data_IF_236505155714
#
_entry.id   IF_236505155714
#
_cell.length_a   1.000
_cell.length_b   1.000
_cell.length_c   1.000
_cell.angle_alpha   90.00
_cell.angle_beta   90.00
_cell.angle_gamma   90.00
#
_symmetry.space_group_name_H-M   'P 1'
#
loop_
_entity.id
_entity.type
_entity.pdbx_description
1 polymer ?
#
# COMPACT_ATOMS: atom_id res chain seq x y z
N UNK A 1 36.26 7.93 -2.39
CA UNK A 1 35.30 8.27 -1.88
C UNK A 1 33.99 7.29 -2.01
N UNK A 2 33.05 6.79 -0.45
CA UNK A 2 32.18 5.78 -0.67
C UNK A 2 30.93 6.59 -1.34
N UNK A 3 29.64 5.70 -1.86
CA UNK A 3 28.79 5.88 -2.62
C UNK A 3 27.82 5.51 -1.09
N UNK A 4 26.91 6.42 -0.70
CA UNK A 4 26.23 6.24 0.16
C UNK A 4 24.71 6.05 -0.22
N UNK A 5 24.66 4.93 0.35
CA UNK A 5 22.74 4.10 0.56
C UNK A 5 22.09 4.45 1.45
N UNK A 6 22.25 4.75 2.39
CA UNK A 6 21.47 5.65 3.54
C UNK A 6 20.36 6.59 3.08
N UNK A 7 18.75 5.50 3.62
CA UNK A 7 17.95 6.29 3.58
C UNK A 7 17.72 7.25 4.43
N UNK A 8 17.01 8.16 3.39
CA UNK A 8 16.59 9.40 4.45
C UNK A 8 15.78 9.47 5.75
N UNK A 9 15.31 9.64 6.85
CA UNK A 9 14.65 9.43 7.98
C UNK A 9 13.43 9.13 7.21
N UNK A 10 12.61 10.19 6.04
CA UNK A 10 11.84 10.45 5.65
C UNK A 10 10.86 8.99 4.73
N UNK A 11 12.40 8.34 4.30
CA UNK A 11 11.95 7.61 3.07
C UNK A 11 11.85 6.00 4.35
N UNK A 12 12.24 5.77 5.20
CA UNK A 12 11.98 5.23 5.94
C UNK A 12 11.02 4.89 6.89
N UNK A 13 9.80 6.61 7.34
CA UNK A 13 8.91 6.53 7.87
C UNK A 13 8.24 6.45 7.12
N UNK A 14 8.10 6.47 5.36
CA UNK A 14 6.74 6.33 4.65
C UNK A 14 7.13 4.44 4.82
N UNK A 15 7.91 3.55 4.65
CA UNK A 15 8.12 2.24 4.46
C UNK A 15 7.68 1.47 5.72
N UNK A 16 7.67 2.39 6.81
CA UNK A 16 7.06 1.75 8.07
C UNK A 16 5.60 1.81 7.80
N UNK A 17 5.12 2.61 7.51
CA UNK A 17 3.73 3.31 7.13
C UNK A 17 3.38 2.08 6.16
N UNK A 18 3.84 1.97 5.35
CA UNK A 18 3.31 1.26 4.05
C UNK A 18 3.34 -0.38 4.38
N UNK A 19 4.60 -0.61 5.28
CA UNK A 19 4.52 -1.96 5.62
C UNK A 19 3.47 -2.42 6.74
N UNK A 20 3.27 -1.80 7.63
CA UNK A 20 2.02 -1.62 8.69
C UNK A 20 0.83 -1.79 7.89
N UNK A 21 0.71 -1.04 6.97
CA UNK A 21 -0.97 -0.99 6.15
C UNK A 21 -0.73 -2.19 5.33
N UNK A 22 0.56 -2.80 4.96
CA UNK A 22 0.66 -4.14 4.24
C UNK A 22 0.33 -5.38 5.15
N UNK A 23 0.82 -5.60 6.29
CA UNK A 23 0.52 -6.34 7.10
C UNK A 23 -0.32 -6.50 8.06
N UNK A 24 -1.03 -5.51 8.24
CA UNK A 24 -2.43 -5.09 9.04
C UNK A 24 -3.66 -5.33 8.25
N UNK A 25 -3.73 -4.50 7.10
CA UNK A 25 -4.67 -4.46 6.36
C UNK A 25 -4.98 -5.16 4.98
N UNK A 26 -3.85 -5.47 4.30
CA UNK A 26 -3.71 -5.61 2.95
C UNK A 26 -4.02 -7.03 2.82
N UNK A 27 -3.00 -8.01 3.90
CA UNK A 27 -2.83 -9.26 3.82
C UNK A 27 -3.83 -9.93 4.61
N UNK A 28 -4.35 -9.88 5.50
CA UNK A 28 -5.40 -10.31 5.85
C UNK A 28 -6.77 -10.25 5.10
N UNK A 29 -7.13 -8.50 4.15
CA UNK A 29 -8.22 -8.74 3.37
C UNK A 29 -7.95 -9.75 1.58
N UNK A 30 -6.73 -9.99 1.81
CA UNK A 30 -6.05 -10.98 0.81
C UNK A 30 -6.50 -12.32 0.84
N UNK A 31 -6.07 -12.31 2.01
CA UNK A 31 -6.55 -13.91 2.27
C UNK A 31 -7.97 -14.34 2.53
N UNK A 32 -8.91 -13.26 3.01
CA UNK A 32 -10.25 -13.65 2.89
C UNK A 32 -10.67 -13.97 1.19
N UNK A 33 -10.31 -12.56 0.10
CA UNK A 33 -10.04 -12.26 -0.89
C UNK A 33 -10.40 -13.78 -1.81
N UNK A 34 -8.96 -14.47 -1.57
CA UNK A 34 -8.64 -15.61 -2.17
C UNK A 34 -9.00 -16.70 -1.70
N UNK A 35 -10.24 -16.69 -0.70
CA UNK A 35 -10.45 -17.77 0.15
C UNK A 35 -9.20 -18.64 1.30
N UNK A 36 -8.29 -18.46 1.76
CA UNK A 36 -7.52 -18.72 2.77
C UNK A 36 -8.08 -18.98 3.70
N UNK A 37 -8.07 -20.31 4.23
CA UNK A 37 -8.15 -20.65 5.41
C UNK A 37 -9.85 -21.23 5.20
N UNK A 38 -10.74 -21.08 6.27
CA UNK A 38 -11.95 -21.77 6.29
C UNK A 38 -13.12 -21.26 5.64
N UNK A 39 -13.00 -20.50 4.97
CA UNK A 39 -14.10 -19.77 3.90
C UNK A 39 -13.78 -19.84 2.07
N UNK A 40 -14.71 -19.78 1.45
CA UNK A 40 -14.57 -19.55 0.13
C UNK A 40 -14.13 -18.16 -0.54
N UNK A 41 -13.42 -18.68 -1.74
CA UNK A 41 -12.73 -17.13 -2.49
C UNK A 41 -14.13 -16.09 -2.24
N UNK A 42 -13.58 -14.84 -2.61
CA UNK A 42 -14.96 -13.83 -2.54
C UNK A 42 -14.84 -13.52 -4.17
N UNK A 43 -16.20 -14.14 -4.89
CA UNK A 43 -16.36 -13.45 -6.32
C UNK A 43 -17.62 -12.84 -6.65
N UNK A 44 -17.48 -12.23 -7.94
CA UNK A 44 -17.93 -10.96 -8.62
C UNK A 44 -17.90 -9.33 -7.91
N UNK A 45 -18.96 -9.42 -7.44
CA UNK A 45 -19.83 -8.26 -6.78
C UNK A 45 -18.98 -7.93 -5.33
N UNK A 46 -19.00 -8.83 -4.65
CA UNK A 46 -18.30 -9.25 -3.38
C UNK A 46 -16.12 -9.12 -3.58
N UNK A 47 -16.09 -9.78 -4.36
CA UNK A 47 -14.34 -9.59 -4.48
C UNK A 47 -14.25 -7.96 -5.07
N UNK A 48 -15.33 -6.95 -5.71
CA UNK A 48 -14.75 -5.63 -6.34
C UNK A 48 -14.99 -4.86 -5.05
N UNK A 49 -16.02 -5.04 -4.60
CA UNK A 49 -16.62 -4.01 -3.26
C UNK A 49 -15.12 -4.31 -2.42
N UNK A 50 -14.53 -5.58 -2.11
CA UNK A 50 -13.54 -5.68 -1.11
C UNK A 50 -12.47 -4.73 -1.39
N UNK A 51 -12.00 -4.62 -2.88
CA UNK A 51 -11.20 -4.03 -3.15
C UNK A 51 -11.27 -2.73 -3.54
N UNK A 52 -12.42 -2.06 -3.40
CA UNK A 52 -12.95 -0.66 -3.73
C UNK A 52 -12.70 -0.25 -2.37
N UNK A 53 -13.14 -1.51 -1.82
CA UNK A 53 -13.00 -0.59 0.39
C UNK A 53 -11.13 -0.83 0.51
N UNK A 54 -10.43 -1.22 0.18
CA UNK A 54 -9.07 -1.14 0.53
C UNK A 54 -8.31 -0.13 -0.01
N UNK A 55 -8.82 0.17 -1.63
CA UNK A 55 -8.27 1.52 -1.93
C UNK A 55 -8.57 2.75 -1.34
N UNK A 56 -9.72 3.22 -0.96
CA UNK A 56 -10.42 3.91 -0.06
C UNK A 56 -9.99 3.75 0.96
N UNK A 57 -9.25 2.90 1.68
CA UNK A 57 -8.51 2.90 2.75
C UNK A 57 -7.06 3.88 2.85
N UNK A 58 -6.22 3.00 1.91
CA UNK A 58 -5.09 3.08 1.32
C UNK A 58 -5.29 5.41 1.20
N UNK A 59 -6.34 5.61 0.28
CA UNK A 59 -6.16 6.65 -0.02
C UNK A 59 -6.47 7.55 1.38
N UNK A 60 -7.66 7.21 2.48
CA UNK A 60 -7.66 8.10 3.62
C UNK A 60 -6.52 8.17 4.33
N UNK A 61 -5.59 6.87 4.21
CA UNK A 61 -4.46 7.05 4.81
C UNK A 61 -3.57 7.75 4.21
N UNK A 62 -3.39 8.39 2.96
CA UNK A 62 -2.48 9.10 2.11
C UNK A 62 -1.29 8.00 1.25
N UNK A 63 -1.75 6.86 1.32
CA UNK A 63 -0.58 6.22 0.53
C UNK A 63 -1.59 5.25 -0.74
N UNK A 64 -2.06 6.27 -1.30
CA UNK A 64 -2.52 5.92 -2.41
C UNK A 64 -1.64 6.80 -3.47
N UNK A 65 -1.85 5.93 -4.70
CA UNK A 65 -0.77 6.34 -6.03
C UNK A 65 0.32 6.93 -5.59
N UNK A 66 1.25 6.09 -5.32
CA UNK A 66 2.41 6.73 -4.79
C UNK A 66 3.72 8.04 -5.58
N UNK A 67 3.29 7.58 -6.80
CA UNK A 67 4.05 8.08 -8.14
C UNK A 67 2.59 9.42 -8.40
N UNK A 68 1.86 9.93 -8.24
CA UNK A 68 0.90 11.09 -8.50
C UNK A 68 1.67 12.05 -7.67
N UNK A 69 0.92 13.51 -7.66
CA UNK A 69 0.98 14.77 -7.54
C UNK A 69 -0.11 14.33 -5.89
N UNK A 70 0.98 15.16 -5.06
CA UNK A 70 0.10 15.55 -4.07
C UNK A 70 -1.69 16.17 -4.02
N UNK A 71 -1.57 16.80 -5.21
CA UNK A 71 -2.52 17.89 -5.69
C UNK A 71 -3.50 16.77 -6.38
N UNK A 72 -3.05 15.81 -6.65
CA UNK A 72 -4.15 14.67 -7.32
C UNK A 72 -4.54 13.88 -6.20
N UNK A 73 -4.18 13.43 -5.18
CA UNK A 73 -4.73 12.98 -4.22
C UNK A 73 -3.42 11.93 -3.88
N UNK A 74 -2.15 12.24 -4.39
CA UNK A 74 -0.88 10.69 -4.48
C UNK A 74 -0.10 11.16 -3.12
N UNK A 75 1.22 10.55 -2.93
CA UNK A 75 2.07 10.39 -2.60
C UNK A 75 3.60 11.90 -3.02
N UNK A 76 2.91 11.66 -4.09
CA UNK A 76 4.76 12.24 -4.62
C UNK A 76 5.64 11.72 -4.48
N UNK A 77 5.84 10.71 -4.58
CA UNK A 77 7.03 10.28 -4.15
C UNK A 77 7.81 10.13 -5.42
N UNK A 78 9.07 10.74 -5.71
CA UNK A 78 10.22 10.17 -6.63
C UNK A 78 10.68 9.07 -6.60
N UNK A 79 11.46 8.61 -7.81
CA UNK A 79 11.75 7.32 -8.15
C UNK A 79 12.79 6.44 -7.30
N UNK A 80 13.51 6.98 -6.46
CA UNK A 80 14.09 6.29 -5.28
C UNK A 80 13.28 5.74 -4.07
N UNK A 81 12.41 7.00 -3.82
CA UNK A 81 11.26 6.29 -2.55
C UNK A 81 10.10 5.52 -3.26
N UNK A 82 9.74 5.96 -3.86
CA UNK A 82 8.66 4.98 -4.97
C UNK A 82 9.31 3.27 -4.84
N UNK A 83 10.39 3.02 -5.55
CA UNK A 83 11.27 1.65 -5.70
C UNK A 83 10.89 1.17 -4.44
N UNK A 84 10.97 1.84 -3.22
CA UNK A 84 11.18 1.35 -1.72
C UNK A 84 10.11 1.10 -1.45
N UNK A 85 8.76 1.05 -2.04
CA UNK A 85 7.11 1.19 -0.82
C UNK A 85 6.70 0.01 -2.39
N UNK A 86 6.85 -0.21 -3.57
CA UNK A 86 6.08 -1.02 -4.30
C UNK A 86 6.44 -2.60 -3.84
#
# INVERSE_FOLDING_TARGET
MAIDFTLSPEHEAIRGRVREFINEVVKPATAEIEGHGDGPALEGKQRVERLISLRKQAHKQGLWLPHMPVEWGGMGLGHVALAMVQ
#
